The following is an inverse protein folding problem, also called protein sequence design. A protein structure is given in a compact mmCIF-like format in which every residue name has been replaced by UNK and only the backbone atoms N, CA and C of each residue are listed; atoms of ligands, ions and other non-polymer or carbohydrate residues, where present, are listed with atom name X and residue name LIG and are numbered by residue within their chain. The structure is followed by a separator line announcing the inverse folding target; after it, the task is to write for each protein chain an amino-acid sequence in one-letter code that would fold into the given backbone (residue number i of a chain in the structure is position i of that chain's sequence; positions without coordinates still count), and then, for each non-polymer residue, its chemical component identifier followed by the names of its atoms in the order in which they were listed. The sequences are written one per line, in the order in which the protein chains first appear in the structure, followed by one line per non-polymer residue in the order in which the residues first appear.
data_IF_128230929533
#
_entry.id   IF_128230929533
#
_cell.length_a   1.000
_cell.length_b   1.000
_cell.length_c   1.000
_cell.angle_alpha   90.00
_cell.angle_beta   90.00
_cell.angle_gamma   90.00
#
_symmetry.space_group_name_H-M   'P 1'
#
loop_
_entity.id
_entity.type
_entity.pdbx_description
1 polymer ?
#
# COMPACT_ATOMS: atom_id res chain seq x y z
N UNK A 1 -49.99 19.70 9.29
CA UNK A 1 -49.59 20.56 10.43
C UNK A 1 -48.72 19.88 11.58
N UNK A 2 -47.86 20.35 11.86
CA UNK A 2 -47.43 19.35 12.52
C UNK A 2 -47.62 18.61 13.95
N UNK A 3 -47.28 17.77 13.82
CA UNK A 3 -47.81 16.35 14.87
C UNK A 3 -46.81 16.29 15.95
N UNK A 4 -47.19 16.81 17.56
CA UNK A 4 -46.25 17.07 18.62
C UNK A 4 -45.18 15.42 18.71
N UNK A 5 -44.15 15.91 18.22
CA UNK A 5 -42.97 14.81 19.08
C UNK A 5 -42.38 14.97 19.97
N UNK A 6 -42.68 14.01 21.01
CA UNK A 6 -42.43 13.43 22.51
C UNK A 6 -41.32 14.02 23.36
N UNK A 7 -41.83 14.56 24.53
CA UNK A 7 -41.02 15.33 25.21
C UNK A 7 -39.66 14.23 25.75
N UNK A 8 -38.33 14.55 25.58
CA UNK A 8 -37.60 13.51 26.02
C UNK A 8 -36.84 14.30 27.21
N UNK A 9 -37.43 14.51 28.68
CA UNK A 9 -36.99 15.21 29.63
C UNK A 9 -35.60 14.82 29.73
N UNK A 10 -34.54 16.16 29.91
CA UNK A 10 -33.56 16.15 30.15
C UNK A 10 -32.90 16.19 31.85
N UNK A 11 -32.39 15.49 32.06
CA UNK A 11 -32.37 15.17 33.95
C UNK A 11 -31.77 16.91 34.17
N UNK A 12 -32.26 17.74 34.96
CA UNK A 12 -31.94 18.44 35.76
C UNK A 12 -30.91 18.03 36.86
N UNK A 13 -29.32 18.24 36.71
CA UNK A 13 -28.63 18.32 37.22
C UNK A 13 -28.48 19.25 38.31
N UNK A 14 -29.21 19.29 39.74
CA UNK A 14 -28.74 19.91 40.81
C UNK A 14 -27.54 20.19 40.97
N UNK A 15 -27.11 21.97 41.13
CA UNK A 15 -25.68 22.29 41.29
C UNK A 15 -25.88 22.57 43.11
N UNK A 16 -25.12 21.53 43.46
CA UNK A 16 -24.66 21.64 45.15
C UNK A 16 -23.48 22.13 44.89
N UNK A 17 -22.83 23.09 45.69
CA UNK A 17 -21.44 23.81 45.45
C UNK A 17 -21.03 22.88 46.40
N UNK A 18 -19.38 22.89 46.34
CA UNK A 18 -18.04 22.12 46.48
C UNK A 18 -18.45 20.65 45.89
N UNK A 19 -16.96 20.66 45.23
CA UNK A 19 -15.64 21.15 45.36
C UNK A 19 -14.99 21.23 43.90
N UNK A 20 -14.29 22.63 43.59
CA UNK A 20 -13.89 22.50 42.14
C UNK A 20 -12.48 23.12 42.12
N UNK A 21 -11.55 23.11 43.43
CA UNK A 21 -10.49 23.78 43.79
C UNK A 21 -9.35 22.70 43.31
N UNK A 22 -9.47 21.27 43.82
CA UNK A 22 -8.63 20.19 43.67
C UNK A 22 -8.15 19.30 42.47
N UNK A 23 -8.70 19.57 41.35
CA UNK A 23 -8.58 19.20 40.07
C UNK A 23 -7.38 19.22 39.16
N UNK A 24 -7.10 20.77 39.35
CA UNK A 24 -5.83 21.55 38.23
C UNK A 24 -4.62 21.03 38.26
N UNK A 25 -4.36 20.95 40.12
CA UNK A 25 -2.97 20.55 40.06
C UNK A 25 -2.42 18.58 39.76
N UNK A 26 -3.89 18.35 40.46
CA UNK A 26 -3.41 16.37 39.95
C UNK A 26 -3.57 16.04 38.76
N UNK A 27 -4.17 16.49 37.66
CA UNK A 27 -4.73 16.81 36.59
C UNK A 27 -3.00 16.99 35.79
N UNK A 28 -2.29 18.42 36.15
CA UNK A 28 -1.54 18.95 35.51
C UNK A 28 -0.03 18.06 35.99
N UNK A 29 0.21 17.02 37.10
CA UNK A 29 0.83 16.32 37.36
C UNK A 29 1.16 14.97 36.24
N UNK A 30 -0.34 14.46 36.21
CA UNK A 30 -0.93 13.63 35.69
C UNK A 30 -0.36 13.72 34.07
N UNK A 31 -0.69 15.05 33.58
CA UNK A 31 -0.11 15.11 32.28
C UNK A 31 1.32 14.89 32.17
N UNK A 32 1.89 15.71 33.42
CA UNK A 32 3.75 16.14 32.73
C UNK A 32 4.31 14.80 32.92
N UNK A 33 3.76 13.75 33.62
CA UNK A 33 4.07 12.23 33.97
C UNK A 33 3.82 11.56 32.87
N UNK A 34 2.43 11.55 32.37
CA UNK A 34 2.47 11.13 30.73
C UNK A 34 3.12 11.52 29.73
N UNK A 35 3.94 12.56 29.76
CA UNK A 35 4.62 12.80 28.50
C UNK A 35 5.73 12.90 29.06
N UNK A 36 6.53 12.61 30.12
CA UNK A 36 7.96 12.06 30.29
C UNK A 36 7.68 10.16 29.92
N UNK A 37 6.45 9.72 29.89
CA UNK A 37 6.30 8.27 29.57
C UNK A 37 6.17 8.05 28.26
N UNK A 38 6.03 9.38 27.87
CA UNK A 38 5.74 8.96 26.03
C UNK A 38 7.36 9.18 25.73
N UNK A 39 8.11 10.86 26.14
CA UNK A 39 9.64 10.49 25.85
C UNK A 39 10.24 9.45 26.44
N UNK A 40 10.19 8.95 27.02
CA UNK A 40 10.54 7.57 27.34
C UNK A 40 10.56 6.51 26.65
N UNK A 41 9.37 6.79 25.91
CA UNK A 41 8.64 5.15 25.02
C UNK A 41 9.46 5.70 23.72
N UNK A 42 9.56 6.75 23.34
CA UNK A 42 10.50 7.85 22.00
C UNK A 42 11.61 7.22 22.32
N UNK A 43 12.11 7.28 23.60
CA UNK A 43 13.44 6.95 23.74
C UNK A 43 13.75 5.22 23.22
N UNK A 44 12.66 4.33 22.90
CA UNK A 44 12.93 3.02 22.88
C UNK A 44 13.11 3.12 20.82
N UNK A 45 14.37 3.27 20.95
CA UNK A 45 14.28 3.04 19.44
C UNK A 45 15.98 2.05 18.91
N UNK A 46 15.95 0.98 18.34
CA UNK A 46 16.99 0.26 18.00
C UNK A 46 18.59 1.10 18.18
N UNK A 47 18.79 2.44 17.45
CA UNK A 47 20.27 2.69 17.73
C UNK A 47 20.34 3.78 19.23
N UNK A 48 18.96 3.86 19.80
CA UNK A 48 19.43 4.44 21.10
C UNK A 48 19.60 3.59 22.33
N UNK A 49 18.80 2.73 22.19
CA UNK A 49 19.04 1.20 23.48
C UNK A 49 18.66 0.51 22.40
N UNK A 50 19.22 -0.23 22.24
CA UNK A 50 19.29 -1.53 21.15
C UNK A 50 18.54 -2.82 22.06
N UNK A 51 19.31 -3.31 23.23
CA UNK A 51 19.23 -4.49 24.13
C UNK A 51 17.65 -4.13 24.55
N UNK A 52 17.45 -2.77 25.24
CA UNK A 52 16.34 -2.97 26.23
C UNK A 52 14.98 -2.74 24.53
N UNK A 53 15.40 -2.27 23.59
CA UNK A 53 14.49 -2.10 22.28
C UNK A 53 13.84 -4.05 21.81
N UNK A 54 15.29 -5.07 21.47
CA UNK A 54 15.10 -6.04 21.41
C UNK A 54 14.04 -6.77 22.43
N UNK A 55 14.85 -6.73 23.93
CA UNK A 55 13.95 -7.38 24.43
C UNK A 55 12.24 -6.75 24.54
N UNK A 56 12.10 -5.88 24.89
CA UNK A 56 10.96 -5.16 24.36
C UNK A 56 9.47 -6.06 23.31
N UNK A 57 10.61 -5.52 22.01
CA UNK A 57 10.15 -5.95 20.99
C UNK A 57 10.01 -7.90 21.23
N UNK A 58 10.54 -8.55 21.60
CA UNK A 58 10.31 -10.41 21.92
C UNK A 58 9.16 -10.09 23.26
N UNK A 59 8.83 -9.18 24.20
CA UNK A 59 7.99 -9.60 24.44
C UNK A 59 6.66 -9.19 24.66
N UNK A 60 6.32 -8.43 23.79
CA UNK A 60 5.43 -7.69 22.57
C UNK A 60 4.86 -8.76 21.70
N UNK A 61 6.24 -9.78 21.28
CA UNK A 61 6.05 -10.63 20.40
C UNK A 61 5.40 -12.07 21.02
N UNK A 62 6.03 -12.01 21.95
CA UNK A 62 5.51 -13.14 23.14
C UNK A 62 3.77 -13.05 23.27
N UNK A 63 3.48 -11.83 23.94
CA UNK A 63 2.52 -11.67 24.81
C UNK A 63 1.30 -11.25 23.33
N UNK A 64 1.43 -10.59 22.58
CA UNK A 64 0.63 -11.10 21.29
C UNK A 64 0.24 -12.30 20.56
N UNK A 65 1.70 -12.94 20.24
CA UNK A 65 1.41 -14.21 19.99
C UNK A 65 0.47 -15.23 21.10
N UNK A 66 1.11 -15.16 22.33
CA UNK A 66 0.33 -15.99 23.25
C UNK A 66 -1.36 -15.51 23.14
N UNK A 67 -1.86 -14.31 23.14
CA UNK A 67 -3.13 -13.74 22.59
C UNK A 67 -3.81 -14.27 21.63
N UNK A 68 -2.84 -14.46 20.16
CA UNK A 68 -3.36 -15.07 19.06
C UNK A 68 -3.69 -16.83 19.07
N UNK A 69 -2.68 -16.75 19.86
CA UNK A 69 -2.72 -18.80 19.98
C UNK A 69 -4.08 -18.84 20.59
N UNK A 70 -4.27 -18.29 22.35
CA UNK A 70 -5.58 -18.09 22.58
C UNK A 70 -6.96 -18.06 21.63
N UNK A 71 -6.57 -17.01 21.23
CA UNK A 71 -7.95 -16.52 19.99
C UNK A 71 -8.67 -18.06 18.97
N UNK A 72 -6.92 -18.53 18.43
CA UNK A 72 -7.20 -19.71 17.50
C UNK A 72 -7.48 -21.07 18.22
N UNK A 73 -7.45 -21.23 19.96
CA UNK A 73 -7.90 -22.21 20.37
C UNK A 73 -9.40 -22.61 20.88
N UNK A 74 -10.11 -20.92 20.95
CA UNK A 74 -11.10 -20.81 21.03
C UNK A 74 -11.88 -21.10 20.02
N UNK A 75 -11.01 -21.15 18.59
CA UNK A 75 -11.65 -21.97 17.08
C UNK A 75 -11.24 -22.88 16.88
N UNK A 76 -10.39 -23.60 18.00
CA UNK A 76 -10.28 -25.33 17.69
C UNK A 76 -10.75 -25.91 16.72
N UNK A 77 -12.27 -25.74 16.38
CA UNK A 77 -12.78 -26.77 14.90
C UNK A 77 -12.15 -26.20 13.57
N UNK A 78 -12.45 -24.66 13.60
CA UNK A 78 -11.66 -23.93 12.49
C UNK A 78 -9.90 -24.94 12.19
N UNK A 79 -9.51 -24.27 13.27
CA UNK A 79 -8.52 -24.87 13.05
C UNK A 79 -8.16 -26.01 12.52
N UNK A 80 -8.45 -27.02 13.26
CA UNK A 80 -8.28 -28.14 13.34
C UNK A 80 -8.79 -28.67 11.20
N UNK A 81 -9.69 -28.08 10.97
CA UNK A 81 -10.04 -28.30 9.51
C UNK A 81 -9.01 -27.36 8.53
N UNK A 82 -8.59 -26.46 8.90
CA UNK A 82 -7.54 -25.79 8.08
C UNK A 82 -6.42 -26.80 8.28
N UNK A 83 -5.87 -27.57 9.32
CA UNK A 83 -4.44 -27.91 9.85
C UNK A 83 -4.66 -29.40 8.66
N UNK A 84 -6.19 -30.04 8.83
CA UNK A 84 -6.64 -31.03 8.01
C UNK A 84 -6.33 -30.87 6.21
N UNK A 85 -6.59 -29.86 5.98
CA UNK A 85 -6.97 -29.42 4.58
C UNK A 85 -5.25 -28.87 4.18
N UNK A 86 -4.48 -28.70 5.28
CA UNK A 86 -2.92 -28.17 4.90
C UNK A 86 -2.34 -29.42 5.05
N UNK A 87 -2.43 -30.32 5.82
CA UNK A 87 -1.76 -31.98 5.74
C UNK A 87 -2.37 -32.68 4.33
N UNK A 88 -3.47 -32.58 3.86
CA UNK A 88 -3.75 -33.02 2.59
C UNK A 88 -3.01 -32.73 1.57
N UNK A 89 -3.42 -31.21 1.28
CA UNK A 89 -2.51 -30.72 0.41
C UNK A 89 -0.94 -30.61 0.46
N UNK A 90 -0.53 -30.63 1.84
CA UNK A 90 0.98 -31.39 1.79
C UNK A 90 1.22 -32.52 1.22
N UNK A 91 0.15 -33.42 1.76
CA UNK A 91 0.48 -35.37 0.79
C UNK A 91 -0.02 -35.04 -0.22
N UNK A 92 -1.06 -34.32 -1.18
CA UNK A 92 -0.74 -34.20 -2.79
C UNK A 92 0.39 -34.05 -3.80
N UNK A 93 1.19 -32.58 -2.79
CA UNK A 93 2.24 -32.23 -3.50
C UNK A 93 3.68 -33.16 -3.26
N UNK A 94 3.56 -34.21 -2.05
CA UNK A 94 4.71 -35.24 -1.71
C UNK A 94 3.80 -36.25 -2.65
N UNK A 95 3.33 -36.52 -3.15
CA UNK A 95 3.23 -38.01 -3.86
C UNK A 95 3.32 -37.59 -5.28
N UNK A 96 4.13 -38.31 -5.72
CA UNK A 96 4.39 -37.97 -7.19
C UNK A 96 3.29 -38.71 -7.77
N UNK A 97 2.84 -37.84 -8.75
CA UNK A 97 1.52 -38.45 -9.73
C UNK A 97 1.19 -37.46 -10.67
N UNK A 98 0.02 -37.56 -11.60
CA UNK A 98 -0.26 -36.93 -12.92
C UNK A 98 -0.57 -35.57 -11.91
N UNK A 99 -1.32 -35.53 -11.23
CA UNK A 99 -1.16 -34.09 -10.70
C UNK A 99 -0.39 -32.91 -10.39
N UNK A 100 1.11 -33.81 -10.24
CA UNK A 100 2.29 -32.90 -10.20
C UNK A 100 2.59 -31.90 -10.81
N UNK A 101 2.47 -31.98 -11.91
CA UNK A 101 2.16 -31.08 -13.21
C UNK A 101 1.67 -29.83 -12.77
N UNK A 102 -0.11 -29.80 -12.62
CA UNK A 102 -0.66 -29.12 -12.08
C UNK A 102 -0.18 -28.54 -10.71
N UNK A 103 0.32 -29.22 -9.31
CA UNK A 103 1.12 -28.60 -8.34
C UNK A 103 2.22 -27.82 -8.52
N UNK A 104 2.94 -28.32 -9.25
CA UNK A 104 4.04 -26.97 -9.99
C UNK A 104 3.81 -26.09 -10.68
N UNK A 105 2.90 -25.70 -11.66
CA UNK A 105 2.33 -24.33 -12.39
C UNK A 105 1.65 -23.93 -11.20
N UNK A 106 0.64 -24.55 -10.13
CA UNK A 106 0.17 -23.81 -9.48
C UNK A 106 1.38 -23.03 -8.30
N UNK A 107 1.99 -23.73 -7.42
CA UNK A 107 3.34 -23.10 -6.99
C UNK A 107 3.76 -21.77 -7.72
N UNK A 108 4.33 -22.28 -9.39
CA UNK A 108 5.18 -20.49 -9.96
C UNK A 108 4.00 -19.78 -10.32
N UNK A 109 2.60 -20.03 -10.32
CA UNK A 109 1.74 -18.80 -10.64
C UNK A 109 1.46 -18.37 -8.85
N UNK A 110 1.36 -18.88 -7.86
CA UNK A 110 1.27 -18.24 -6.41
C UNK A 110 2.38 -17.84 -6.12
N UNK A 111 3.64 -18.24 -6.04
CA UNK A 111 5.09 -17.80 -5.53
C UNK A 111 5.22 -16.27 -6.68
N UNK A 112 5.14 -16.11 -8.20
CA UNK A 112 4.49 -15.05 -8.78
C UNK A 112 3.33 -14.04 -8.37
N UNK A 113 2.33 -14.88 -8.08
CA UNK A 113 1.28 -13.52 -7.57
C UNK A 113 1.91 -12.94 -6.02
N UNK A 114 2.48 -13.70 -5.46
CA UNK A 114 3.12 -13.56 -4.04
C UNK A 114 4.31 -12.31 -3.97
N UNK A 115 4.86 -12.93 -5.12
CA UNK A 115 6.17 -11.33 -5.14
C UNK A 115 5.58 -10.32 -5.82
N UNK A 116 4.58 -10.56 -6.48
CA UNK A 116 3.97 -9.22 -7.36
C UNK A 116 3.21 -8.33 -6.15
N UNK A 117 2.21 -8.89 -5.53
CA UNK A 117 1.76 -8.60 -4.60
C UNK A 117 2.59 -7.87 -3.07
N UNK A 118 3.72 -8.31 -3.19
CA UNK A 118 4.95 -8.18 -2.13
C UNK A 118 5.06 -6.66 -2.79
N UNK A 119 6.17 -6.75 -3.86
CA UNK A 119 6.08 -5.37 -4.29
C UNK A 119 5.28 -4.17 -4.51
N UNK A 120 3.81 -4.61 -4.47
CA UNK A 120 3.09 -3.76 -4.32
C UNK A 120 2.79 -3.34 -3.12
N UNK A 121 3.04 -4.17 -2.01
CA UNK A 121 2.88 -3.58 -0.90
C UNK A 121 3.97 -2.90 -0.35
N UNK A 122 5.74 -2.94 -0.46
CA UNK A 122 6.37 -2.52 -0.55
C UNK A 122 6.76 -0.90 -1.47
N UNK A 123 5.48 -0.62 -2.27
CA UNK A 123 5.45 0.36 -3.32
C UNK A 123 4.51 1.59 -2.30
N UNK A 124 4.30 1.10 -1.38
CA UNK A 124 3.14 1.57 -0.04
C UNK A 124 3.84 2.27 0.53
N UNK A 125 5.36 1.47 1.27
CA UNK A 125 6.35 1.59 2.53
C UNK A 125 7.31 2.61 2.55
N UNK A 126 7.07 4.36 2.59
CA UNK A 126 8.00 4.94 2.37
C UNK A 126 7.88 6.30 1.42
N UNK A 127 7.56 6.73 0.45
CA UNK A 127 7.28 7.57 0.05
C UNK A 127 5.91 7.62 -0.38
N UNK A 128 4.87 6.89 -0.53
CA UNK A 128 3.77 6.38 -0.11
C UNK A 128 3.43 6.97 -2.05
N UNK A 129 3.89 7.41 -2.89
CA UNK A 129 3.59 7.52 -4.08
C UNK A 129 3.67 6.10 -5.11
N UNK A 130 4.83 4.96 -4.22
CA UNK A 130 4.49 4.30 -5.52
C UNK A 130 4.95 3.75 -6.64
N UNK A 131 5.48 5.60 -7.29
CA UNK A 131 6.18 5.57 -8.75
C UNK A 131 7.21 5.11 -8.87
N UNK A 132 8.14 4.63 -7.73
CA UNK A 132 9.88 4.40 -7.53
C UNK A 132 9.33 2.66 -7.95
N UNK A 133 8.90 2.12 -7.13
CA UNK A 133 8.72 0.71 -7.08
C UNK A 133 8.04 0.57 -8.74
N UNK A 134 6.94 0.99 -9.30
CA UNK A 134 6.24 0.81 -10.51
C UNK A 134 7.88 0.84 -11.61
N UNK A 135 8.35 2.35 -11.72
CA UNK A 135 9.33 2.52 -12.41
C UNK A 135 10.26 1.58 -12.87
N UNK A 136 11.09 0.62 -11.49
CA UNK A 136 12.12 0.11 -11.06
C UNK A 136 11.55 -1.48 -11.99
N UNK A 137 10.28 -1.68 -11.27
CA UNK A 137 9.71 -3.26 -11.64
C UNK A 137 8.93 -3.22 -12.66
N UNK A 138 7.46 -2.86 -12.28
CA UNK A 138 6.29 -2.93 -13.51
C UNK A 138 6.32 -2.40 -14.28
N UNK A 139 6.78 -1.42 -14.88
CA UNK A 139 6.97 -0.80 -15.58
C UNK A 139 8.54 -1.27 -16.70
N UNK A 140 9.12 -1.76 -16.48
CA UNK A 140 10.35 -2.23 -17.33
C UNK A 140 9.38 -3.27 -17.48
N UNK A 141 8.88 -4.22 -16.65
CA UNK A 141 8.42 -5.75 -17.54
C UNK A 141 7.47 -5.25 -18.05
N UNK A 142 7.05 -3.93 -18.10
CA UNK A 142 5.49 -4.01 -18.94
C UNK A 142 5.87 -3.78 -20.52
N UNK A 143 7.32 -2.99 -20.41
CA UNK A 143 7.70 -2.44 -21.51
C UNK A 143 8.56 -3.66 -22.07
N UNK A 144 9.46 -3.99 -21.66
CA UNK A 144 10.32 -4.81 -22.27
C UNK A 144 9.15 -6.39 -22.17
N UNK A 145 7.69 -6.74 -22.43
CA UNK A 145 6.99 -7.63 -23.32
C UNK A 145 6.01 -7.07 -24.03
N UNK A 146 6.45 -5.05 -23.72
CA UNK A 146 5.56 -4.81 -25.22
C UNK A 146 6.68 -4.74 -26.38
N UNK A 147 7.72 -4.26 -25.86
CA UNK A 147 8.92 -4.22 -27.06
C UNK A 147 8.75 -5.67 -27.55
N UNK A 148 8.90 -6.82 -26.79
CA UNK A 148 9.44 -7.92 -27.64
C UNK A 148 7.85 -8.68 -28.35
N UNK A 149 7.04 -8.47 -27.73
CA UNK A 149 5.38 -8.50 -28.49
C UNK A 149 5.36 -8.04 -29.98
N UNK A 150 6.09 -6.67 -30.08
CA UNK A 150 6.04 -5.87 -31.69
C UNK A 150 7.15 -6.44 -32.31
N UNK A 151 8.53 -7.17 -31.78
CA UNK A 151 9.34 -7.62 -32.07
C UNK A 151 8.79 -9.23 -32.79
N UNK A 152 8.69 -9.92 -32.12
CA UNK A 152 8.28 -11.08 -32.25
C UNK A 152 6.71 -11.87 -32.61
N UNK A 153 5.79 -10.32 -33.03
CA UNK A 153 4.93 -10.69 -33.41
C UNK A 153 4.04 -11.40 -32.77
N UNK A 154 4.56 -12.07 -31.74
CA UNK A 154 3.54 -12.59 -30.84
C UNK A 154 3.87 -12.26 -29.22
N UNK A 155 2.72 -12.69 -28.55
CA UNK A 155 2.93 -12.49 -26.76
C UNK A 155 3.10 -13.90 -26.45
N UNK A 156 3.41 -14.81 -27.11
CA UNK A 156 3.36 -16.64 -26.76
C UNK A 156 4.99 -16.93 -26.48
N UNK A 157 5.51 -16.13 -25.57
CA UNK A 157 7.09 -16.64 -25.19
C UNK A 157 6.91 -17.74 -24.74
N UNK A 158 8.01 -18.35 -25.01
CA UNK A 158 8.57 -20.10 -24.47
C UNK A 158 8.56 -19.70 -22.79
N UNK A 159 7.89 -20.82 -22.64
CA UNK A 159 8.02 -20.95 -20.83
C UNK A 159 9.14 -22.40 -20.49
N UNK A 160 10.00 -22.50 -20.01
CA UNK A 160 11.60 -21.72 -20.07
C UNK A 160 11.55 -20.64 -21.37
N UNK A 161 13.10 -19.64 -21.32
CA UNK A 161 12.72 -19.04 -20.14
C UNK A 161 11.99 -17.72 -19.26
N UNK A 162 11.06 -17.50 -19.82
CA UNK A 162 10.12 -16.09 -19.50
C UNK A 162 9.45 -16.73 -17.86
N UNK A 163 9.60 -15.89 -17.08
CA UNK A 163 9.81 -14.29 -17.55
C UNK A 163 11.21 -13.76 -17.38
N UNK A 164 12.54 -14.25 -17.03
CA UNK A 164 14.13 -13.73 -17.03
C UNK A 164 14.18 -13.56 -18.30
N UNK A 165 14.08 -13.95 -19.20
CA UNK A 165 13.93 -13.44 -20.53
C UNK A 165 13.42 -13.77 -21.65
N UNK A 166 13.00 -13.19 -22.17
CA UNK A 166 12.16 -13.07 -23.79
C UNK A 166 12.66 -13.57 -24.88
N UNK A 167 12.19 -14.31 -25.22
CA UNK A 167 12.95 -14.87 -26.64
C UNK A 167 11.68 -15.06 -27.45
N UNK A 168 11.61 -14.80 -28.96
CA UNK A 168 10.99 -15.23 -29.72
C UNK A 168 10.70 -16.94 -30.30
N UNK A 169 9.08 -17.41 -30.71
CA UNK A 169 8.81 -18.41 -30.59
C UNK A 169 9.63 -18.57 -31.69
N UNK A 170 10.26 -20.03 -32.24
CA UNK A 170 9.87 -20.36 -33.42
C UNK A 170 8.91 -20.78 -34.11
N UNK A 171 8.10 -21.37 -33.91
CA UNK A 171 7.08 -21.54 -34.95
C UNK A 171 6.73 -20.34 -35.37
N UNK A 172 6.44 -20.19 -36.99
CA UNK A 172 5.49 -19.65 -37.63
C UNK A 172 4.61 -19.82 -37.32
N UNK A 173 3.76 -19.57 -36.23
CA UNK A 173 2.28 -19.16 -35.81
C UNK A 173 2.39 -17.87 -36.45
N UNK A 174 1.30 -17.60 -37.09
CA UNK A 174 0.80 -16.75 -37.75
C UNK A 174 0.52 -15.15 -37.21
N UNK A 175 1.95 -14.69 -37.87
CA UNK A 175 1.98 -13.03 -37.52
C UNK A 175 0.55 -12.39 -36.71
N UNK A 176 -0.05 -12.55 -35.98
CA UNK A 176 -0.77 -11.86 -35.74
C UNK A 176 -0.52 -10.90 -35.42
N UNK A 177 -1.72 -9.69 -35.64
CA UNK A 177 -1.49 -8.00 -35.37
C UNK A 177 -1.35 -8.10 -34.03
N UNK A 178 -0.21 -7.80 -33.52
CA UNK A 178 -0.14 -7.04 -32.07
C UNK A 178 -1.14 -6.38 -31.67
N UNK A 179 -1.99 -6.41 -31.02
CA UNK A 179 -3.18 -4.98 -30.62
C UNK A 179 -2.50 -4.87 -28.94
N UNK A 180 -2.43 -3.74 -29.05
CA UNK A 180 -2.71 -3.12 -27.32
C UNK A 180 -2.99 -3.73 -26.63
N UNK A 181 -4.71 -4.44 -26.72
CA UNK A 181 -5.63 -6.00 -25.82
C UNK A 181 -4.20 -7.11 -25.88
N UNK A 182 -4.12 -7.33 -26.36
CA UNK A 182 -3.47 -8.69 -26.50
C UNK A 182 -1.99 -8.80 -25.69
N UNK A 183 -1.04 -7.30 -25.45
CA UNK A 183 0.01 -7.02 -24.43
C UNK A 183 -0.79 -6.66 -23.16
N UNK A 184 -2.01 -5.81 -23.06
CA UNK A 184 -2.35 -5.84 -21.76
C UNK A 184 -3.37 -6.69 -21.04
N UNK A 185 -3.30 -7.68 -22.12
CA UNK A 185 -3.63 -9.20 -21.37
C UNK A 185 -3.00 -9.67 -20.75
N UNK A 186 -1.69 -10.04 -21.55
CA UNK A 186 -0.52 -11.05 -20.88
C UNK A 186 0.31 -10.59 -19.99
N UNK A 187 -0.31 -8.90 -19.79
CA UNK A 187 0.56 -8.63 -18.57
C UNK A 187 -0.43 -8.38 -17.51
N UNK A 188 -1.08 -8.81 -17.54
CA UNK A 188 -3.21 -8.64 -16.68
C UNK A 188 -2.32 -8.92 -14.73
N UNK A 189 -2.01 -10.14 -15.14
CA UNK A 189 -1.77 -11.21 -13.85
C UNK A 189 -0.76 -9.98 -12.58
N UNK A 190 0.38 -9.68 -13.32
CA UNK A 190 1.39 -8.74 -12.96
C UNK A 190 1.24 -7.74 -12.20
N UNK A 191 0.64 -6.63 -13.10
CA UNK A 191 -0.22 -5.64 -13.45
C UNK A 191 -1.69 -5.57 -12.00
N UNK A 192 -2.42 -6.48 -11.94
CA UNK A 192 -3.31 -6.52 -10.50
C UNK A 192 -2.75 -6.75 -9.90
N UNK A 193 -1.77 -7.91 -9.52
CA UNK A 193 -1.23 -8.52 -8.18
C UNK A 193 -0.07 -7.11 -7.71
N UNK A 194 0.14 -6.57 -7.97
CA UNK A 194 1.07 -5.46 -7.38
C UNK A 194 -0.74 -4.22 -8.03
N UNK A 195 -0.89 -4.05 -8.28
CA UNK A 195 -2.38 -3.02 -7.82
C UNK A 195 -2.57 -3.61 -6.56
N UNK A 196 -3.14 -4.59 -6.09
CA UNK A 196 -3.88 -5.20 -4.96
C UNK A 196 -2.62 -5.27 -3.74
N UNK A 197 -1.24 -5.21 -3.96
CA UNK A 197 -0.42 -5.33 -3.14
C UNK A 197 -0.30 -3.94 -2.47
N UNK A 198 -0.51 -2.71 -3.63
CA UNK A 198 -0.26 -1.17 -3.26
C UNK A 198 -1.75 -1.23 -2.56
N UNK A 199 -2.91 -1.33 -2.63
CA UNK A 199 -4.66 -1.22 -2.13
C UNK A 199 -3.91 -2.09 -0.62
N UNK A 200 -3.10 -2.83 -0.34
CA UNK A 200 -2.87 -4.14 1.20
C UNK A 200 -1.66 -2.64 2.21
N UNK A 201 -1.05 -1.88 1.35
CA UNK A 201 0.24 -1.26 1.61
C UNK A 201 -0.27 0.27 2.09
N UNK A 202 -1.33 0.56 2.08
CA UNK A 202 -1.92 1.79 2.21
C UNK A 202 -3.57 1.51 2.93
N UNK A 203 -3.18 0.55 3.81
CA UNK A 203 -4.73 0.32 4.55
C UNK A 203 -4.06 1.11 6.51
N UNK A 204 -2.57 1.22 6.67
CA UNK A 204 -1.85 1.75 7.92
C UNK A 204 -3.30 3.17 8.15
N UNK A 205 -2.56 3.98 7.27
CA UNK A 205 -3.57 5.45 7.27
C UNK A 205 -4.93 5.38 7.80
N UNK A 206 -5.86 4.17 7.00
CA UNK A 206 -7.25 4.11 7.79
C UNK A 206 -7.46 3.61 8.86
N UNK A 207 -6.11 2.46 9.27
CA UNK A 207 -6.43 2.26 10.77
C UNK A 207 -5.88 3.24 11.80
N UNK A 208 -5.18 3.79 11.47
CA UNK A 208 -4.96 5.10 12.53
C UNK A 208 -5.71 6.10 13.05
N UNK A 209 -6.15 6.23 11.87
CA UNK A 209 -7.25 7.64 11.69
C UNK A 209 -8.60 6.99 12.24
N UNK A 210 -8.83 5.51 12.31
CA UNK A 210 -10.02 4.88 12.76
C UNK A 210 -9.91 4.61 14.34
N UNK A 211 -8.37 4.19 15.10
CA UNK A 211 -8.55 4.43 16.11
C UNK A 211 -8.31 4.90 16.36
N UNK A 212 -7.90 6.08 16.43
CA UNK A 212 -7.77 7.67 17.12
C UNK A 212 -9.00 8.11 17.57
N UNK A 213 -10.16 8.40 15.99
CA UNK A 213 -11.32 8.49 16.38
C UNK A 213 -12.16 7.74 17.16
N UNK A 214 -11.88 6.43 17.55
CA UNK A 214 -12.40 5.28 18.70
C UNK A 214 -12.03 5.58 20.18
N UNK A 215 -10.51 5.94 20.39
CA UNK A 215 -10.31 6.33 21.06
C UNK A 215 -10.37 8.02 21.83
N UNK A 216 -11.22 8.72 21.05
CA UNK A 216 -12.08 10.23 21.07
C UNK A 216 -11.07 11.10 21.24
N UNK A 217 -11.27 12.22 21.20
CA UNK A 217 -10.41 13.59 21.32
C UNK A 217 -10.02 13.50 22.90
N UNK A 218 -9.49 12.64 23.80
CA UNK A 218 -8.39 12.83 24.68
C UNK A 218 -6.95 13.28 24.19
N UNK A 219 -6.89 14.06 24.37
CA UNK A 219 -5.32 15.02 23.68
C UNK A 219 -4.41 14.09 24.28
N UNK A 220 -4.48 13.43 25.93
CA UNK A 220 -3.58 12.58 26.37
C UNK A 220 -3.53 11.20 25.17
N UNK A 221 -4.14 10.37 24.59
CA UNK A 221 -4.72 9.88 23.62
C UNK A 221 -3.23 9.44 22.39
N UNK A 222 -2.31 9.00 22.73
CA UNK A 222 -1.25 8.76 21.93
C UNK A 222 -1.90 8.58 19.80
N UNK A 223 -2.72 7.64 20.13
CA UNK A 223 -3.51 7.74 18.42
C UNK A 223 -3.92 8.88 17.96
N UNK A 224 -4.49 9.25 18.65
CA UNK A 224 -4.21 10.95 18.28
C UNK A 224 -3.52 11.85 18.11
N UNK A 225 -2.54 11.82 18.98
CA UNK A 225 -1.59 12.59 18.66
C UNK A 225 -1.02 12.06 17.23
N UNK A 226 -0.52 11.15 17.22
CA UNK A 226 0.15 11.14 16.39
C UNK A 226 -0.79 10.94 14.85
N UNK A 227 -1.95 10.55 14.85
CA UNK A 227 -3.14 11.42 13.89
C UNK A 227 -2.65 13.05 13.73
N UNK A 228 -2.98 13.99 15.00
CA UNK A 228 -2.73 14.92 14.23
C UNK A 228 -1.15 15.54 14.34
N UNK A 229 -0.11 14.48 14.81
CA UNK A 229 1.48 15.13 13.55
C UNK A 229 1.17 14.23 12.27
N UNK A 230 0.29 13.35 12.18
CA UNK A 230 0.13 13.25 10.32
C UNK A 230 -0.60 13.93 9.73
N UNK A 231 -1.53 14.59 10.45
CA UNK A 231 -2.31 15.49 10.28
C UNK A 231 -1.67 17.28 10.03
N UNK A 232 -0.75 17.42 10.68
CA UNK A 232 0.05 18.42 10.91
C UNK A 232 1.21 18.47 9.52
N UNK A 233 2.04 17.08 9.36
CA UNK A 233 2.98 16.83 7.91
C UNK A 233 2.34 17.14 6.42
N UNK A 234 0.71 16.96 6.83
CA UNK A 234 -0.26 17.03 5.80
C UNK A 234 -0.70 18.66 5.66
N UNK A 235 -0.35 19.54 6.62
CA UNK A 235 -1.41 20.68 6.89
C UNK A 235 -0.05 21.69 6.36
N UNK A 236 0.90 21.21 6.22
CA UNK A 236 1.87 22.16 6.03
C UNK A 236 1.74 23.31 3.76
N UNK A 237 0.84 22.80 3.59
CA UNK A 237 -0.21 23.33 2.79
C UNK A 237 -1.68 24.16 3.37
N UNK A 238 -1.76 24.98 4.16
CA UNK A 238 -3.15 24.55 5.28
C UNK A 238 -4.19 25.25 4.33
N UNK A 239 -4.17 25.85 3.01
CA UNK A 239 -5.33 25.75 2.78
C UNK A 239 -5.52 25.21 1.35
N UNK A 240 -4.89 24.01 0.92
CA UNK A 240 -5.28 22.92 -0.36
C UNK A 240 -5.57 22.10 0.19
N UNK A 241 -4.93 21.47 1.50
CA UNK A 241 -5.42 20.41 2.08
C UNK A 241 -6.55 20.06 2.88
N UNK A 242 -6.32 21.44 3.69
CA UNK A 242 -7.76 21.62 4.07
C UNK A 242 -9.12 21.54 2.95
N UNK A 243 -8.61 22.46 2.06
CA UNK A 243 -10.05 22.11 0.78
C UNK A 243 -10.40 20.50 0.48
N UNK A 244 -9.04 20.40 0.19
CA UNK A 244 -9.11 18.95 -0.35
C UNK A 244 -9.96 18.01 0.96
N UNK A 245 -9.89 17.72 2.30
CA UNK A 245 -9.70 17.32 3.22
C UNK A 245 -11.49 17.57 2.74
N UNK A 246 -11.75 18.64 3.01
CA UNK A 246 -13.48 18.94 2.67
C UNK A 246 -14.04 18.44 1.67
N UNK A 247 -12.93 18.71 0.51
CA UNK A 247 -13.30 18.01 -1.12
C UNK A 247 -14.15 16.44 -1.01
N UNK A 248 -12.92 15.60 -0.25
CA UNK A 248 -12.75 14.17 -0.34
C UNK A 248 -14.04 14.07 0.59
N UNK A 249 -13.98 14.61 1.84
CA UNK A 249 -15.10 14.53 2.63
C UNK A 249 -16.55 14.14 2.16
N UNK A 250 -16.93 15.81 1.54
CA UNK A 250 -18.28 16.09 0.76
C UNK A 250 -18.64 14.68 -0.25
N UNK A 251 -17.32 14.43 -0.66
CA UNK A 251 -17.81 13.58 -1.68
C UNK A 251 -18.13 12.38 -1.28
N UNK A 252 -17.15 11.38 -0.11
CA UNK A 252 -17.18 10.30 0.36
C UNK A 252 -18.68 10.12 1.37
N UNK A 253 -19.00 11.49 1.38
CA UNK A 253 -20.44 11.65 2.52
C UNK A 253 -21.68 11.37 1.72
N UNK A 254 -21.33 11.94 0.10
CA UNK A 254 -22.58 11.99 -0.76
C UNK A 254 -22.58 11.20 -1.68
N UNK A 255 -21.64 10.48 -2.07
CA UNK A 255 -21.58 9.37 -2.58
C UNK A 255 -20.83 8.31 -1.92
N UNK A 256 -20.64 8.06 -1.38
CA UNK A 256 -20.14 6.62 -0.50
C UNK A 256 -19.23 5.94 -1.11
N UNK A 257 -19.37 4.31 -1.48
CA UNK A 257 -18.33 3.78 -2.61
C UNK A 257 -17.67 4.22 -3.38
N UNK A 258 -18.76 5.11 -3.80
CA UNK A 258 -18.21 5.64 -5.47
C UNK A 258 -17.33 6.88 -5.46
N UNK A 259 -17.50 7.64 -4.12
CA UNK A 259 -16.28 8.73 -3.55
C UNK A 259 -15.28 8.34 -3.63
N UNK A 260 -15.58 7.01 -2.91
CA UNK A 260 -13.96 6.20 -2.36
C UNK A 260 -13.23 6.10 -3.42
N UNK A 261 -14.14 5.59 -4.45
CA UNK A 261 -13.58 4.75 -5.52
C UNK A 261 -12.38 5.38 -6.79
N UNK A 262 -13.51 6.67 -6.86
CA UNK A 262 -12.73 8.27 -6.81
C UNK A 262 -11.51 8.30 -6.86
N UNK A 263 -11.58 8.63 -5.38
CA UNK A 263 -10.37 9.39 -4.87
C UNK A 263 -9.31 8.22 -5.42
N UNK A 264 -9.33 6.59 -4.87
CA UNK A 264 -8.28 5.66 -4.77
C UNK A 264 -8.31 5.63 -6.52
N UNK A 265 -8.78 5.91 -7.33
CA UNK A 265 -8.47 5.78 -8.85
C UNK A 265 -7.63 7.09 -9.19
N UNK A 266 -7.41 7.93 -8.72
CA UNK A 266 -6.22 9.15 -8.82
C UNK A 266 -5.00 8.97 -8.19
N UNK A 267 -4.03 9.95 -8.98
CA UNK A 267 -2.71 10.33 -8.25
C UNK A 267 -2.68 9.55 -6.89
N UNK A 268 -1.75 9.15 -5.91
CA UNK A 268 -1.68 8.22 -4.71
C UNK A 268 -2.42 9.51 -3.87
N UNK A 269 -1.55 10.95 -3.45
CA UNK A 269 -1.88 11.53 -2.35
C UNK A 269 -3.52 11.80 -2.04
N UNK A 270 -4.25 11.80 -3.18
CA UNK A 270 -5.38 11.81 -2.85
C UNK A 270 -6.36 10.80 -2.19
N UNK A 271 -5.81 9.59 -2.24
CA UNK A 271 -5.93 8.53 -1.55
C UNK A 271 -5.87 8.47 -0.43
N UNK A 272 -4.62 8.57 0.15
CA UNK A 272 -4.00 8.62 1.56
C UNK A 272 -5.10 9.66 1.98
N UNK A 273 -5.29 11.11 1.90
CA UNK A 273 -6.27 11.55 2.34
C UNK A 273 -7.76 11.04 2.43
N UNK A 274 -7.72 10.15 1.22
CA UNK A 274 -9.26 9.33 1.06
C UNK A 274 -9.55 8.21 2.64
N UNK A 275 -7.88 7.56 2.99
CA UNK A 275 -7.82 6.40 3.37
C UNK A 275 -7.76 7.04 5.26
N UNK A 276 -7.23 8.73 5.23
CA UNK A 276 -7.14 8.78 6.99
C UNK A 276 -8.71 9.80 7.02
N UNK A 277 -9.52 10.17 6.09
CA UNK A 277 -10.48 10.67 6.07
C UNK A 277 -11.88 9.57 6.26
N UNK A 278 -11.52 8.50 5.62
CA UNK A 278 -13.00 6.96 5.82
C UNK A 278 -12.28 6.62 7.12
N UNK A 279 -11.29 6.40 7.70
CA UNK A 279 -10.78 6.21 9.35
C UNK A 279 -11.02 7.10 9.99
N UNK A 280 -10.97 8.18 10.08
CA UNK A 280 -11.62 9.04 10.76
C UNK A 280 -12.97 8.98 11.11
N UNK A 281 -13.83 9.14 9.80
CA UNK A 281 -15.40 9.06 9.39
C UNK A 281 -15.82 7.45 10.13
N UNK A 282 -15.01 6.15 10.57
CA UNK A 282 -15.46 5.07 11.08
C UNK A 282 -16.49 4.07 9.72
N UNK A 283 -15.91 4.43 8.34
CA UNK A 283 -16.46 3.83 7.52
C UNK A 283 -16.31 2.71 7.32
N UNK A 284 -17.16 1.68 7.10
CA UNK A 284 -17.13 0.55 6.99
C UNK A 284 -15.48 -0.42 6.49
N UNK A 285 -14.63 -1.09 6.93
CA UNK A 285 -13.64 -1.53 6.38
C UNK A 285 -13.54 -2.05 4.82
N UNK A 286 -14.59 -3.01 4.83
CA UNK A 286 -14.94 -3.46 3.56
C UNK A 286 -15.48 -2.94 2.60
N UNK A 287 -15.87 -1.24 2.77
CA UNK A 287 -16.70 -0.30 1.36
C UNK A 287 -15.16 0.14 1.17
N UNK A 288 -14.03 0.65 2.12
CA UNK A 288 -13.31 1.32 2.08
C UNK A 288 -12.06 0.61 0.95
N UNK A 289 -11.91 -0.54 1.68
CA UNK A 289 -10.89 -1.78 1.26
C UNK A 289 -11.36 -2.41 -0.35
N UNK A 290 -12.24 -2.16 -0.95
CA UNK A 290 -13.15 -3.01 -1.91
C UNK A 290 -13.30 -1.76 -3.29
N UNK A 291 -13.58 -0.74 -2.76
CA UNK A 291 -13.67 1.03 -3.17
C UNK A 291 -11.68 1.10 -3.35
N UNK A 292 -11.29 0.47 -2.56
CA UNK A 292 -9.86 1.51 -3.10
C UNK A 292 -9.53 -0.44 -3.96
N UNK A 293 -9.54 -1.37 -3.68
CA UNK A 293 -9.14 -2.27 -4.41
C UNK A 293 -9.37 -2.40 -5.69
N UNK A 294 -10.91 -1.73 -6.25
CA UNK A 294 -11.17 -2.06 -7.53
C UNK A 294 -10.40 -0.74 -8.10
N UNK A 295 -10.20 0.70 -7.31
CA UNK A 295 -9.38 1.81 -7.98
C UNK A 295 -8.07 1.79 -8.53
N UNK A 296 -7.56 0.84 -7.28
CA UNK A 296 -5.81 0.67 -7.13
C UNK A 296 -5.87 -0.67 -8.24
N UNK A 297 -6.29 -1.79 -8.50
CA UNK A 297 -5.97 -2.84 -9.19
C UNK A 297 -7.06 -3.07 -9.96
N UNK A 298 -7.87 -2.60 -10.45
CA UNK A 298 -8.71 -2.40 -11.79
C UNK A 298 -8.32 -1.00 -12.68
N UNK A 299 -8.92 0.23 -11.97
CA UNK A 299 -8.89 1.78 -12.85
C UNK A 299 -7.55 1.88 -12.73
N UNK A 300 -6.73 2.03 -11.98
CA UNK A 300 -5.28 3.12 -11.91
C UNK A 300 -4.08 2.22 -12.56
N UNK A 301 -4.32 0.33 -11.98
CA UNK A 301 -3.81 -0.69 -13.13
C UNK A 301 -3.93 -0.37 -14.65
N UNK A 302 -4.81 -0.47 -15.51
CA UNK A 302 -5.41 -0.24 -16.62
C UNK A 302 -4.55 1.36 -16.83
N UNK A 303 -4.88 2.35 -16.37
CA UNK A 303 -3.96 3.53 -16.54
C UNK A 303 -3.02 3.57 -16.83
N UNK A 304 -2.27 3.13 -16.28
CA UNK A 304 -0.82 2.95 -15.71
C UNK A 304 -0.03 2.18 -16.97
N UNK A 305 -0.61 0.38 -16.95
CA UNK A 305 -0.52 -0.08 -17.90
C UNK A 305 -0.30 0.48 -19.45
N UNK A 306 -1.80 0.79 -19.81
CA UNK A 306 -1.79 1.33 -20.59
C UNK A 306 -0.95 2.90 -21.24
N UNK A 307 -0.56 3.52 -19.94
CA UNK A 307 0.20 4.57 -20.78
C UNK A 307 1.95 3.75 -21.22
N UNK A 308 2.44 2.76 -20.45
CA UNK A 308 3.67 2.39 -20.76
C UNK A 308 3.49 1.52 -21.73
N UNK A 309 2.74 0.23 -22.12
CA UNK A 309 2.18 0.11 -23.47
C UNK A 309 2.58 0.95 -24.82
N UNK A 310 1.46 2.23 -24.40
CA UNK A 310 1.38 3.30 -25.69
C UNK A 310 2.85 4.44 -25.78
N UNK A 311 3.76 4.43 -25.00
CA UNK A 311 4.87 4.92 -24.67
C UNK A 311 5.67 4.00 -25.35
N UNK A 312 6.10 2.43 -25.12
CA UNK A 312 7.00 1.80 -25.89
C UNK A 312 6.36 1.35 -27.22
N UNK A 313 5.03 1.52 -27.45
CA UNK A 313 4.63 0.99 -29.43
C UNK A 313 4.98 1.76 -30.44
N UNK A 314 6.11 1.43 -31.45
CA UNK A 314 6.24 2.54 -31.95
C UNK A 314 5.11 3.13 -33.41
N UNK A 315 4.39 2.15 -33.48
CA UNK A 315 2.65 2.71 -33.91
C UNK A 315 1.75 3.34 -33.72
N UNK A 316 1.73 3.26 -32.30
CA UNK A 316 0.79 4.34 -31.43
C UNK A 316 1.68 5.56 -31.07
N UNK A 317 3.17 5.78 -30.94
CA UNK A 317 4.12 6.88 -31.16
C UNK A 317 3.54 7.36 -31.80
N UNK A 318 4.19 7.11 -32.91
CA UNK A 318 4.43 7.44 -34.48
C UNK A 318 2.53 8.32 -34.85
N UNK A 319 1.48 7.82 -34.63
CA UNK A 319 0.42 8.44 -34.83
C UNK A 319 0.43 9.41 -33.64
N UNK A 320 0.19 9.13 -31.89
CA UNK A 320 0.69 10.51 -31.18
C UNK A 320 1.68 11.28 -31.73
N UNK A 321 2.81 11.19 -32.26
CA UNK A 321 3.57 12.12 -32.73
C UNK A 321 2.73 13.02 -33.48
N UNK A 322 2.21 12.32 -34.96
CA UNK A 322 1.29 13.22 -35.90
C UNK A 322 0.29 13.96 -35.22
N UNK A 323 -0.21 13.66 -34.58
CA UNK A 323 -1.43 14.22 -34.33
C UNK A 323 -1.53 15.42 -33.35
N UNK A 324 -0.35 15.47 -32.60
CA UNK A 324 0.55 16.24 -31.91
C UNK A 324 0.78 17.70 -32.98
N UNK A 325 1.38 17.24 -34.48
CA UNK A 325 1.71 17.95 -35.54
C UNK A 325 0.79 18.66 -35.89
N UNK A 326 -0.60 18.09 -35.97
CA UNK A 326 -1.98 19.07 -36.34
C UNK A 326 -1.87 20.25 -35.48
N UNK A 327 -1.48 20.66 -34.42
CA UNK A 327 -2.17 21.29 -33.35
C UNK A 327 -1.21 22.87 -34.00
N UNK A 328 -2.21 23.66 -34.34
CA UNK A 328 -1.15 24.81 -35.03
C UNK A 328 -1.00 25.84 -33.85
N UNK A 329 0.27 26.18 -34.72
CA UNK A 329 1.43 26.97 -33.93
C UNK A 329 2.38 26.51 -32.97
N UNK A 330 2.39 25.42 -32.76
CA UNK A 330 2.95 24.49 -31.65
C UNK A 330 3.58 23.11 -31.95
N UNK A 331 2.30 22.66 -32.52
CA UNK A 331 2.71 21.42 -33.12
C UNK A 331 3.89 20.83 -33.68
N UNK A 332 4.39 21.59 -34.76
CA UNK A 332 5.99 20.75 -35.51
C UNK A 332 6.81 21.20 -34.33
N UNK A 333 7.02 22.07 -33.57
CA UNK A 333 8.06 22.48 -32.38
C UNK A 333 8.18 21.10 -31.29
N UNK A 334 6.73 20.81 -31.33
CA UNK A 334 6.72 19.30 -29.91
C UNK A 334 7.12 17.99 -30.83
N UNK A 335 6.46 18.02 -31.95
CA UNK A 335 6.78 16.46 -33.01
C UNK A 335 8.19 16.06 -32.38
N UNK A 336 9.23 17.04 -32.65
CA UNK A 336 10.93 16.71 -32.96
C UNK A 336 11.19 15.98 -31.46
N UNK A 337 11.10 17.21 -30.76
CA UNK A 337 11.74 16.70 -29.34
C UNK A 337 11.04 15.46 -28.43
N UNK A 338 9.65 15.34 -28.64
CA UNK A 338 8.91 14.21 -28.39
C UNK A 338 9.58 13.34 -28.68
N UNK A 339 9.58 12.73 -30.58
CA UNK A 339 9.95 11.88 -30.70
C UNK A 339 11.22 11.41 -30.23
N UNK A 340 12.27 12.19 -30.79
CA UNK A 340 13.67 11.81 -29.93
C UNK A 340 13.58 11.15 -28.84
N UNK A 341 12.54 12.50 -27.64
CA UNK A 341 12.59 11.64 -26.28
C UNK A 341 12.22 10.55 -26.27
N UNK A 342 11.20 9.64 -27.05
CA UNK A 342 10.65 8.32 -27.05
C UNK A 342 11.42 7.46 -27.73
N UNK A 343 11.92 7.60 -28.79
CA UNK A 343 13.09 6.70 -29.32
C UNK A 343 14.17 6.87 -28.48
N UNK A 344 14.47 7.72 -28.08
CA UNK A 344 15.70 7.29 -26.87
C UNK A 344 15.88 6.49 -25.56
N UNK A 345 14.36 7.22 -25.56
CA UNK A 345 13.86 6.24 -23.68
C UNK A 345 13.50 4.32 -24.67
N UNK A 346 13.46 3.89 -25.89
CA UNK A 346 13.29 2.75 -26.26
C UNK A 346 14.60 2.48 -26.64
N UNK A 347 15.61 2.90 -27.10
CA UNK A 347 16.67 2.41 -27.63
C UNK A 347 17.73 2.11 -26.18
N UNK A 348 17.53 2.95 -25.14
CA UNK A 348 17.84 2.62 -24.00
C UNK A 348 17.96 1.20 -23.61
N UNK A 349 16.41 0.82 -23.90
CA UNK A 349 15.41 -0.62 -23.27
C UNK A 349 15.95 -1.72 -24.27
N UNK A 350 16.29 -1.46 -25.82
CA UNK A 350 16.63 -2.85 -26.36
C UNK A 350 17.98 -3.31 -26.12
N UNK A 351 18.97 -2.81 -25.43
CA UNK A 351 20.41 -2.95 -25.66
C UNK A 351 20.34 -3.30 -23.76
N UNK A 352 19.63 -4.30 -23.67
CA UNK A 352 20.79 -5.44 -22.88
C UNK A 352 20.65 -7.04 -23.22
N UNK A 353 20.74 -7.29 -24.40
CA UNK A 353 20.69 -8.74 -24.85
C UNK A 353 21.91 -8.71 -26.26
N UNK A 354 22.48 -7.44 -26.38
CA UNK A 354 23.83 -7.26 -27.23
C UNK A 354 24.79 -7.49 -26.78
N UNK A 355 25.44 -8.97 -27.13
CA UNK A 355 26.94 -9.13 -26.51
C UNK A 355 26.77 -8.94 -24.65
N UNK A 356 27.29 -10.51 -24.44
CA UNK A 356 27.36 -11.34 -22.77
C UNK A 356 28.07 -9.87 -22.11
N UNK A 357 28.12 -8.63 -22.30
CA UNK A 357 28.41 -7.83 -21.10
C UNK A 357 27.02 -7.51 -20.24
N UNK A 358 27.21 -8.16 -18.83
CA UNK A 358 25.77 -7.64 -18.11
C UNK A 358 26.09 -6.38 -19.03
N UNK A 359 24.90 -5.92 -19.05
CA UNK A 359 24.09 -4.12 -19.27
C UNK A 359 24.04 -4.15 -17.93
N UNK A 360 25.54 -3.27 -17.44
CA UNK A 360 25.60 -2.60 -15.79
C UNK A 360 24.48 -2.39 -15.86
N UNK A 361 23.88 -3.06 -14.74
CA UNK A 361 22.82 -2.04 -14.16
C UNK A 361 23.33 -0.75 -13.76
N UNK A 362 22.51 0.24 -14.88
CA UNK A 362 22.23 1.58 -15.14
C UNK A 362 22.57 2.16 -13.58
N UNK A 363 23.87 2.36 -13.55
CA UNK A 363 24.17 3.62 -12.05
C UNK A 363 22.69 4.01 -11.08
N UNK A 364 22.15 4.25 -11.69
CA UNK A 364 20.90 4.98 -11.26
C UNK A 364 20.03 3.93 -11.04
N UNK A 365 19.66 2.84 -11.51
CA UNK A 365 18.96 1.46 -11.28
C UNK A 365 19.70 1.11 -9.58
N UNK A 366 20.69 0.65 -9.82
CA UNK A 366 21.49 0.38 -8.56
C UNK A 366 21.55 1.22 -7.53
N UNK A 367 21.65 2.69 -7.53
CA UNK A 367 21.46 3.74 -6.84
C UNK A 367 20.14 3.45 -5.90
N UNK A 368 19.08 3.53 -7.05
CA UNK A 368 17.03 3.26 -6.66
C UNK A 368 17.01 1.75 -5.66
N UNK A 369 17.66 1.17 -6.78
CA UNK A 369 17.51 -0.34 -5.82
C UNK A 369 17.69 -0.18 -4.21
N UNK A 370 19.54 0.40 -3.74
CA UNK A 370 19.69 0.61 -2.64
C UNK A 370 19.12 1.83 -1.83
N UNK A 371 18.93 2.41 -2.33
CA UNK A 371 17.48 3.48 -1.55
C UNK A 371 16.24 2.60 -1.03
N UNK A 372 15.79 1.96 -2.30
CA UNK A 372 14.62 1.16 -1.98
C UNK A 372 14.85 0.39 -0.86
N UNK A 373 15.89 -0.55 -0.51
CA UNK A 373 16.65 -1.39 0.19
C UNK A 373 16.53 -0.68 1.59
N UNK A 374 17.66 0.43 1.15
CA UNK A 374 17.43 1.38 2.97
C UNK A 374 16.27 1.55 3.72
N UNK A 375 15.31 1.83 2.78
CA UNK A 375 13.63 2.61 3.22
C UNK A 375 12.93 1.08 3.15
N UNK A 376 13.28 -0.25 2.94
CA UNK A 376 12.40 -1.38 3.27
C UNK A 376 12.76 -1.84 4.76
N UNK A 377 14.52 -1.25 5.00
CA UNK A 377 15.12 -2.00 6.72
C UNK A 377 14.63 -0.79 7.49
N UNK A 378 14.84 0.69 6.64
CA UNK A 378 13.96 1.49 7.57
C UNK A 378 12.26 0.83 8.23
N UNK A 379 12.08 0.56 7.60
CA UNK A 379 10.63 0.25 7.92
C UNK A 379 10.48 -0.83 8.89
N UNK A 380 11.42 -1.95 8.64
CA UNK A 380 11.60 -3.54 9.25
C UNK A 380 11.80 -2.49 10.90
N UNK A 381 12.88 -1.73 10.76
CA UNK A 381 12.90 -1.29 12.03
C UNK A 381 12.52 -0.22 12.65
N UNK A 382 10.99 0.24 11.68
CA UNK A 382 10.14 0.80 12.38
C UNK A 382 9.07 -0.17 13.16
N UNK A 383 9.32 -1.04 12.74
CA UNK A 383 8.16 -2.07 13.19
C UNK A 383 9.11 -2.91 14.53
N UNK A 384 10.23 -2.77 14.54
CA UNK A 384 10.50 -3.42 15.86
C UNK A 384 10.24 -2.25 16.87
N UNK A 385 10.97 -0.74 16.27
CA UNK A 385 10.44 0.10 17.78
C UNK A 385 9.24 -0.03 17.77
N UNK A 386 8.48 -0.23 17.12
CA UNK A 386 6.95 0.24 17.46
C UNK A 386 6.41 -0.85 18.25
N UNK A 387 6.59 -2.18 17.88
CA UNK A 387 6.40 -3.20 19.25
C UNK A 387 7.08 -3.09 20.28
N UNK A 388 8.08 -2.75 20.59
CA UNK A 388 9.10 -2.31 21.88
C UNK A 388 8.44 -0.99 22.53
N UNK A 389 7.53 0.14 21.55
CA UNK A 389 7.00 0.94 22.35
C UNK A 389 5.67 0.41 22.54
N UNK A 390 4.95 -0.34 22.29
CA UNK A 390 3.53 -0.93 22.55
C UNK A 390 4.21 -1.64 23.73
N UNK A 391 4.82 -2.52 24.10
CA UNK A 391 5.43 -3.19 25.09
C UNK A 391 5.40 -2.15 26.27
N UNK A 392 6.49 -1.05 26.30
CA UNK A 392 6.00 0.06 27.33
C UNK A 392 4.86 0.62 27.87
N UNK A 393 4.41 1.25 26.47
CA UNK A 393 2.64 1.58 26.69
C UNK A 393 2.30 0.41 27.78
N UNK A 394 2.09 -0.65 27.20
CA UNK A 394 0.91 -2.03 28.12
C UNK A 394 2.04 -1.85 29.48
N UNK A 395 3.00 -1.87 29.74
CA UNK A 395 4.01 -1.43 31.32
C UNK A 395 3.00 -0.13 31.69
N UNK A 396 3.41 0.94 30.95
CA UNK A 396 2.54 1.92 31.83
C UNK A 396 1.08 2.18 32.15
N UNK A 397 0.40 1.33 31.61
CA UNK A 397 -0.66 1.65 30.98
C UNK A 397 -0.89 0.36 32.80
N UNK A 398 -0.17 -0.59 33.15
CA UNK A 398 -0.84 -1.24 34.17
C UNK A 398 -0.26 -0.73 35.27
N UNK A 399 0.96 -0.13 35.60
CA UNK A 399 1.04 1.10 36.77
C UNK A 399 -0.10 2.12 37.07
N UNK A 400 -1.05 2.64 36.04
CA UNK A 400 -1.45 3.48 36.05
C UNK A 400 -2.91 2.71 36.66
N UNK A 401 -2.92 1.63 36.05
CA UNK A 401 -4.36 1.14 36.82
C UNK A 401 -4.14 0.28 37.80
N UNK A 402 -3.28 -0.20 38.59
CA UNK A 402 -2.69 -0.39 39.86
C UNK A 402 -2.52 0.54 40.98
N UNK A 403 -2.34 2.12 40.09
CA UNK A 403 -2.32 3.80 41.28
C UNK A 403 -3.84 3.78 41.85
N UNK A 404 -4.98 3.38 40.59
CA UNK A 404 -6.10 3.68 40.38
C UNK A 404 -6.92 2.19 41.31
N UNK A 405 -6.06 1.51 41.61
CA UNK A 405 -7.01 0.76 42.37
C UNK A 405 -6.40 0.37 43.91
N UNK A 406 -5.36 1.59 43.93
CA UNK A 406 -4.77 1.59 45.97
C UNK A 406 -5.47 2.56 45.82
#
# INVERSE_FOLDING_TARGET
MAANGAECEQPQKRLGPKDKQNGSSTDSSLRERKQLDREERLSLVLWKRPFITLQYFFLETAITLKEWTWKLWQRRGVVFLTVVLFSLFSLAYSIEGAHQEYVQHLEKKFLWCAYWVGLGILSSVGLGTGLHTFLLYLGPHIASVTLAAYECGSVNFPEPPYPAQIVCPEDEALQESISLWTIMSKVRLEACMWGAGTAIGELPPYFMARAARMSGADPDDEDYEEFEEMLEHSQSAQDFASRAKLAVQNMVQKVGFFGILACASIPNPLFDLAGITCGHFLIPFWTFFGATLIGKAIIKMHIQKLFVIITFSKHIVEQMVSLIGVIPGVGASLQKPFREYLEAQRTKLHNPAGDGAAAGESWLSWVFEKVVLVMVCYFILSIINSMAQSYAKRLQQKKYSEEKTK
#
